data_IF_195419854169
#
_entry.id   IF_195419854169
#
_cell.length_a   1.000
_cell.length_b   1.000
_cell.length_c   1.000
_cell.angle_alpha   90.00
_cell.angle_beta   90.00
_cell.angle_gamma   90.00
#
_symmetry.space_group_name_H-M   'P 1'
#
loop_
_entity.id
_entity.type
_entity.pdbx_description
1 polymer ?
#
# COMPACT_ATOMS: atom_id res chain seq x y z
N UNK A 1 6.45 -15.29 6.35
CA UNK A 1 4.35 -15.70 6.17
C UNK A 1 5.19 -15.89 3.93
N UNK A 2 4.44 -16.27 3.81
CA UNK A 2 4.41 -17.59 2.56
C UNK A 2 3.43 -15.55 1.77
N UNK A 3 4.05 -14.84 0.80
CA UNK A 3 3.36 -14.11 -0.09
C UNK A 3 1.96 -15.12 -1.25
N UNK A 4 1.38 -14.36 -0.96
CA UNK A 4 0.24 -15.36 -1.89
C UNK A 4 0.90 -14.35 -3.32
N UNK A 5 1.16 -15.47 -4.40
CA UNK A 5 1.31 -15.00 -5.79
C UNK A 5 0.33 -14.73 -6.60
N UNK A 6 -0.41 -12.77 -6.39
CA UNK A 6 -1.49 -13.06 -7.07
C UNK A 6 -1.25 -12.80 -8.69
N UNK A 7 -1.82 -13.51 -9.29
CA UNK A 7 -1.79 -13.03 -10.53
C UNK A 7 -2.33 -12.22 -11.34
N UNK A 8 -1.67 -11.07 -11.25
CA UNK A 8 -1.81 -9.46 -12.18
C UNK A 8 -2.60 -10.05 -13.45
N UNK A 9 -2.34 -10.92 -14.29
CA UNK A 9 -3.35 -10.94 -15.67
C UNK A 9 -4.70 -11.06 -15.74
N UNK A 10 -5.48 -11.20 -14.30
CA UNK A 10 -6.75 -11.40 -14.23
C UNK A 10 -7.36 -10.41 -13.65
N UNK A 11 -6.65 -9.52 -13.03
CA UNK A 11 -7.09 -8.44 -12.73
C UNK A 11 -7.44 -6.96 -13.59
N UNK A 12 -8.28 -5.96 -13.45
CA UNK A 12 -8.12 -4.73 -14.02
C UNK A 12 -7.23 -3.91 -13.15
N UNK A 13 -6.32 -3.69 -13.02
CA UNK A 13 -4.72 -2.89 -12.34
C UNK A 13 -5.48 -1.21 -12.58
N UNK A 14 -5.16 -0.20 -11.81
CA UNK A 14 -5.22 0.67 -11.71
C UNK A 14 -3.90 1.31 -11.34
N UNK A 15 -3.11 2.35 -12.18
CA UNK A 15 -1.86 2.77 -11.39
C UNK A 15 -2.13 4.03 -11.21
N UNK A 16 -0.65 4.23 -10.18
CA UNK A 16 -0.93 5.96 -9.66
C UNK A 16 0.21 6.65 -9.01
N UNK A 17 0.71 7.50 -10.14
CA UNK A 17 2.24 7.88 -9.71
C UNK A 17 1.68 8.36 -8.59
N UNK A 18 2.79 8.04 -7.49
CA UNK A 18 2.73 8.80 -5.96
C UNK A 18 3.84 10.26 -5.85
N UNK A 19 5.12 9.92 -6.74
CA UNK A 19 5.92 10.70 -6.78
C UNK A 19 7.05 10.51 -7.69
N UNK A 20 7.56 11.68 -8.35
CA UNK A 20 8.58 11.18 -9.39
C UNK A 20 9.95 12.05 -8.91
N UNK A 21 10.84 12.04 -8.60
CA UNK A 21 12.16 12.64 -8.21
C UNK A 21 13.18 12.21 -9.04
N UNK A 22 13.75 13.62 -9.51
CA UNK A 22 15.70 13.29 -10.20
C UNK A 22 16.20 13.25 -9.48
N UNK A 23 16.99 12.27 -9.07
CA UNK A 23 18.49 11.77 -8.21
C UNK A 23 19.30 12.11 -9.36
N UNK A 24 20.45 12.43 -9.11
CA UNK A 24 22.22 12.60 -9.65
C UNK A 24 22.72 11.85 -8.89
N UNK A 25 24.03 10.97 -9.65
CA UNK A 25 25.25 10.54 -9.29
C UNK A 25 26.42 11.65 -9.97
N UNK A 26 27.23 11.55 -9.26
CA UNK A 26 28.49 12.57 -9.95
C UNK A 26 29.44 11.40 -9.64
N UNK A 27 29.73 11.51 -10.73
CA UNK A 27 31.04 10.34 -11.43
C UNK A 27 32.08 11.10 -12.06
N UNK A 28 34.02 11.09 -12.38
CA UNK A 28 34.69 11.36 -12.97
C UNK A 28 34.07 12.07 -14.41
N UNK A 29 33.88 13.15 -14.69
CA UNK A 29 34.25 13.86 -15.98
C UNK A 29 32.80 14.15 -15.85
N UNK A 30 31.39 14.34 -14.61
CA UNK A 30 30.20 14.76 -14.76
C UNK A 30 29.33 14.49 -14.03
N UNK A 31 27.99 14.45 -14.49
CA UNK A 31 26.84 14.15 -13.53
C UNK A 31 25.75 13.14 -14.27
N UNK A 32 25.37 11.93 -13.91
CA UNK A 32 24.30 11.28 -14.22
C UNK A 32 23.10 11.07 -13.71
N UNK A 33 21.96 11.93 -14.29
CA UNK A 33 20.58 12.27 -13.90
C UNK A 33 19.96 10.99 -14.37
N UNK A 34 19.27 11.14 -13.79
CA UNK A 34 18.20 9.72 -13.44
C UNK A 34 17.16 9.99 -12.94
N UNK A 35 15.65 9.68 -13.17
CA UNK A 35 14.32 9.68 -12.60
C UNK A 35 14.02 8.60 -12.17
N UNK A 36 13.76 8.59 -10.68
CA UNK A 36 13.04 7.62 -9.90
C UNK A 36 11.39 8.03 -9.36
N UNK A 37 10.34 7.04 -9.96
CA UNK A 37 9.54 7.06 -10.02
C UNK A 37 8.66 6.01 -9.05
N UNK A 38 7.77 6.52 -8.10
CA UNK A 38 6.74 5.80 -7.13
C UNK A 38 5.52 5.53 -7.21
N UNK A 39 5.36 4.19 -8.07
CA UNK A 39 4.05 4.18 -8.13
C UNK A 39 3.28 2.72 -7.76
N UNK A 40 2.09 3.06 -7.11
CA UNK A 40 0.92 1.91 -6.49
C UNK A 40 0.32 1.49 -7.50
N UNK A 41 -0.13 0.07 -7.53
CA UNK A 41 -1.03 -0.54 -8.77
C UNK A 41 -2.02 -0.88 -7.63
N UNK A 42 -3.40 -1.19 -8.03
CA UNK A 42 -4.38 -2.06 -7.36
C UNK A 42 -5.63 -1.84 -8.09
N UNK A 43 -6.31 -2.99 -7.89
CA UNK A 43 -7.77 -3.21 -8.18
C UNK A 43 -9.01 -2.60 -7.85
N UNK A 44 -8.63 -1.97 -6.82
CA UNK A 44 -9.84 -1.17 -5.83
C UNK A 44 -10.63 -2.66 -5.37
N UNK A 45 -10.46 -3.69 -5.66
CA UNK A 45 -11.03 -4.79 -4.48
C UNK A 45 -10.27 -5.84 -3.77
N UNK A 46 -9.33 -5.10 -2.88
CA UNK A 46 -8.87 -5.44 -1.79
C UNK A 46 -7.26 -6.15 -2.07
N UNK A 47 -6.41 -5.55 -3.75
CA UNK A 47 -5.44 -5.76 -3.86
C UNK A 47 -4.58 -4.90 -4.09
N UNK A 48 -3.40 -4.78 -3.39
CA UNK A 48 -2.66 -3.31 -3.60
C UNK A 48 -0.97 -3.76 -3.32
N UNK A 49 -0.34 -3.32 -4.15
CA UNK A 49 1.42 -3.15 -4.42
C UNK A 49 1.83 -1.76 -4.56
N UNK A 50 2.94 -1.92 -4.37
CA UNK A 50 3.80 -0.18 -4.39
C UNK A 50 5.39 -0.91 -5.06
N UNK A 51 5.84 0.04 -6.46
CA UNK A 51 6.98 -0.46 -6.67
C UNK A 51 8.22 0.89 -6.64
N UNK A 52 9.09 0.81 -6.72
CA UNK A 52 10.08 1.78 -7.26
C UNK A 52 10.90 2.02 -8.31
N UNK A 53 10.77 2.44 -9.97
CA UNK A 53 11.05 2.41 -11.07
C UNK A 53 11.90 3.25 -11.07
N UNK A 54 13.33 3.26 -11.72
CA UNK A 54 14.58 4.15 -12.09
C UNK A 54 14.66 3.87 -13.35
N UNK A 55 14.67 4.61 -13.97
CA UNK A 55 15.64 5.25 -15.42
C UNK A 55 15.64 6.54 -15.67
N UNK A 56 16.62 6.54 -17.05
CA UNK A 56 17.11 7.51 -17.64
C UNK A 56 16.05 8.60 -18.34
N UNK A 57 14.86 8.62 -18.35
CA UNK A 57 13.37 9.01 -18.59
C UNK A 57 11.82 8.73 -17.95
N UNK A 58 11.77 9.62 -17.67
CA UNK A 58 10.26 9.74 -17.06
C UNK A 58 8.92 8.46 -16.79
N UNK A 59 8.81 8.58 -18.16
CA UNK A 59 8.07 7.09 -19.14
C UNK A 59 8.35 5.94 -18.27
N UNK A 60 9.65 5.79 -18.77
CA UNK A 60 10.21 4.50 -18.33
C UNK A 60 10.72 4.26 -17.12
N UNK A 61 10.51 5.46 -16.34
CA UNK A 61 10.76 5.25 -14.75
C UNK A 61 9.60 4.83 -13.86
N UNK A 62 8.34 4.90 -14.84
CA UNK A 62 6.92 4.73 -14.35
C UNK A 62 6.54 3.09 -14.70
N UNK A 63 7.02 2.68 -15.80
CA UNK A 63 6.88 1.54 -16.37
C UNK A 63 7.71 0.67 -15.67
N UNK A 64 8.80 0.65 -14.95
CA UNK A 64 9.67 0.19 -14.30
C UNK A 64 8.77 -0.19 -12.92
N UNK A 65 8.61 0.93 -12.45
CA UNK A 65 7.98 0.98 -11.01
C UNK A 65 6.73 0.14 -11.07
N UNK A 66 5.75 0.48 -12.14
CA UNK A 66 4.51 -0.59 -12.49
C UNK A 66 4.86 -1.53 -11.71
N UNK A 67 5.75 -2.32 -13.24
CA UNK A 67 5.97 -3.56 -13.01
C UNK A 67 6.90 -4.16 -11.97
N UNK A 68 7.44 -3.38 -10.88
CA UNK A 68 7.74 -3.72 -9.65
C UNK A 68 6.77 -4.13 -8.25
N UNK A 69 5.58 -3.05 -8.71
CA UNK A 69 4.56 -2.69 -8.02
C UNK A 69 3.52 -4.20 -8.11
N UNK A 70 3.55 -4.65 -9.22
CA UNK A 70 2.76 -5.91 -9.59
C UNK A 70 3.08 -7.14 -9.02
N UNK A 71 4.54 -7.13 -8.90
CA UNK A 71 5.41 -8.20 -8.83
C UNK A 71 5.29 -8.37 -6.72
N UNK A 72 5.13 -7.27 -5.90
CA UNK A 72 4.71 -6.79 -4.94
C UNK A 72 3.54 -6.58 -4.44
N UNK A 73 2.49 -6.85 -4.89
CA UNK A 73 1.02 -7.02 -4.63
C UNK A 73 0.49 -7.68 -3.44
N UNK A 74 0.00 -7.36 -2.56
CA UNK A 74 -0.83 -7.99 -1.32
C UNK A 74 -2.31 -8.27 -1.13
N UNK A 75 -2.58 -9.23 -0.87
CA UNK A 75 -4.27 -8.94 -0.40
C UNK A 75 -4.69 -8.75 0.65
N UNK A 76 -5.32 -7.43 0.65
CA UNK A 76 -6.37 -7.17 2.00
C UNK A 76 -7.21 -7.39 2.26
N UNK A 77 -7.23 -7.36 3.42
CA UNK A 77 -8.87 -8.04 4.44
C UNK A 77 -9.95 -6.65 4.55
N UNK A 78 -10.90 -6.65 3.58
CA UNK A 78 -11.94 -5.54 3.95
C UNK A 78 -13.16 -6.30 4.36
N UNK A 79 -13.37 -4.86 5.10
CA UNK A 79 -15.07 -5.25 5.86
C UNK A 79 -15.98 -4.90 4.89
N UNK A 80 -17.40 -5.22 5.28
CA UNK A 80 -18.63 -4.98 4.78
C UNK A 80 -18.55 -3.80 4.32
N UNK A 81 -18.06 -2.87 5.02
CA UNK A 81 -18.25 -1.57 4.84
C UNK A 81 -17.18 -1.02 4.00
N UNK A 82 -16.25 -1.58 3.01
CA UNK A 82 -14.91 -1.51 2.69
C UNK A 82 -14.43 -0.45 3.87
N UNK A 83 -13.76 -1.14 4.53
CA UNK A 83 -13.67 -0.84 5.11
C UNK A 83 -12.19 -1.10 5.71
N UNK A 84 -10.90 -1.42 7.14
CA UNK A 84 -10.05 -2.43 7.51
C UNK A 84 -11.06 -3.02 8.71
N UNK A 85 -10.65 -4.23 8.82
CA UNK A 85 -10.98 -5.49 9.60
C UNK A 85 -11.09 -4.40 11.16
N UNK A 86 -10.28 -3.99 11.52
CA UNK A 86 -9.63 -3.54 13.09
C UNK A 86 -8.40 -2.52 12.55
N UNK A 87 -8.34 -1.74 13.64
CA UNK A 87 -7.03 -0.90 13.90
C UNK A 87 -5.76 -1.15 13.81
N UNK A 88 -4.89 -1.01 13.29
CA UNK A 88 -3.48 -1.47 13.07
C UNK A 88 -2.48 -0.14 12.73
N UNK A 89 -1.07 -0.41 12.85
CA UNK A 89 -0.07 0.24 12.27
C UNK A 89 1.02 -0.21 11.96
N UNK A 90 1.62 -0.17 10.69
CA UNK A 90 2.12 -0.27 10.09
C UNK A 90 3.82 0.66 10.27
N UNK A 91 4.99 -0.08 10.16
CA UNK A 91 6.29 0.61 10.01
C UNK A 91 7.28 0.50 8.78
N UNK A 92 7.63 1.11 8.22
CA UNK A 92 8.80 0.91 7.85
C UNK A 92 10.20 1.79 7.53
N UNK A 93 11.37 1.29 7.93
CA UNK A 93 12.29 2.57 8.71
C UNK A 93 11.58 3.37 9.37
N UNK A 94 11.73 4.57 9.13
CA UNK A 94 11.46 5.70 10.10
C UNK A 94 10.16 6.49 10.06
N UNK A 95 9.42 5.42 8.81
CA UNK A 95 7.80 5.88 8.83
C UNK A 95 6.88 4.90 9.74
N UNK A 96 5.85 5.56 10.75
CA UNK A 96 4.77 4.74 10.84
C UNK A 96 3.55 5.13 10.39
N UNK A 97 2.58 4.52 10.11
CA UNK A 97 1.01 4.77 9.73
C UNK A 97 0.18 4.23 10.77
N UNK A 98 -0.82 4.73 11.16
CA UNK A 98 -1.92 4.61 12.03
C UNK A 98 -2.97 4.33 11.14
N UNK A 99 -3.54 3.26 10.98
CA UNK A 99 -4.99 2.83 10.50
C UNK A 99 -5.90 2.86 11.02
N UNK A 100 -6.86 3.53 11.37
CA UNK A 100 -7.98 3.14 12.06
C UNK A 100 -9.52 2.81 11.31
N UNK A 101 -9.83 1.93 11.91
CA UNK A 101 -11.53 1.32 11.15
C UNK A 101 -12.83 2.44 11.41
N UNK A 102 -13.50 2.80 10.36
CA UNK A 102 -14.37 3.75 10.15
C UNK A 102 -15.74 2.96 9.85
N UNK A 103 -16.85 3.45 10.04
CA UNK A 103 -17.94 3.48 9.61
C UNK A 103 -18.12 4.01 8.45
N UNK A 104 -19.35 3.36 8.08
CA UNK A 104 -20.11 3.68 6.49
C UNK A 104 -20.19 5.30 6.85
N UNK A 105 -19.75 6.03 5.34
CA UNK A 105 -19.96 7.45 4.98
C UNK A 105 -18.69 8.32 5.71
N UNK A 106 -17.91 7.77 6.23
CA UNK A 106 -16.37 8.51 6.91
C UNK A 106 -15.61 9.23 5.57
N UNK A 107 -15.51 8.64 4.47
CA UNK A 107 -14.23 8.83 3.35
C UNK A 107 -12.97 7.64 3.54
N UNK A 108 -11.92 8.78 3.05
CA UNK A 108 -10.82 8.53 3.02
C UNK A 108 -10.30 9.31 3.47
N UNK A 109 -9.80 9.64 5.11
CA UNK A 109 -9.13 10.37 5.48
C UNK A 109 -7.44 10.34 6.07
N UNK A 110 -6.91 10.36 4.67
CA UNK A 110 -5.61 10.39 4.67
C UNK A 110 -4.48 11.29 3.92
N UNK A 111 -3.43 11.18 4.57
CA UNK A 111 -2.22 11.89 3.87
C UNK A 111 -2.11 11.26 2.37
N UNK A 112 -1.59 12.42 1.47
CA UNK A 112 -1.34 12.16 -0.32
C UNK A 112 -1.15 10.59 -0.22
N UNK A 113 0.33 10.19 0.14
CA UNK A 113 1.10 8.65 -0.17
C UNK A 113 -0.01 7.80 0.54
N UNK A 114 -0.13 7.72 1.41
CA UNK A 114 -1.68 6.59 2.19
C UNK A 114 -2.82 6.59 1.73
N UNK A 115 -3.22 7.58 1.14
CA UNK A 115 -4.20 7.66 0.75
C UNK A 115 -4.17 7.24 -0.97
N UNK A 116 -3.42 7.11 -1.77
CA UNK A 116 -2.83 6.48 -2.88
C UNK A 116 -3.16 5.15 -2.39
N UNK A 117 -3.11 4.18 -1.63
CA UNK A 117 -2.21 3.15 -1.22
C UNK A 117 -3.87 2.53 -1.02
N UNK A 118 -4.70 3.43 -0.21
CA UNK A 118 -5.99 2.86 0.30
C UNK A 118 -7.12 3.12 -0.73
N UNK A 119 -6.79 4.05 -1.52
CA UNK A 119 -8.21 4.28 -2.91
C UNK A 119 -7.92 3.33 -3.77
N UNK A 120 -6.83 2.74 -4.00
CA UNK A 120 -5.87 1.75 -5.02
C UNK A 120 -6.67 0.08 -4.59
N UNK A 121 -6.42 0.38 -2.82
CA UNK A 121 -6.74 -1.07 -2.19
C UNK A 121 -8.58 -1.14 -2.31
N UNK A 122 -9.26 -0.02 -2.41
CA UNK A 122 -10.58 -0.02 -2.61
C UNK A 122 -11.41 -0.04 -1.19
N UNK A 123 -10.62 0.62 -0.28
CA UNK A 123 -11.07 1.02 0.93
C UNK A 123 -11.62 2.69 0.67
N UNK A 124 -12.93 2.72 1.09
CA UNK A 124 -13.65 3.80 1.10
C UNK A 124 -13.91 4.55 2.37
N UNK A 125 -13.66 4.23 3.57
CA UNK A 125 -14.05 4.57 4.70
C UNK A 125 -12.25 4.08 5.68
N UNK A 126 -11.90 4.93 5.88
CA UNK A 126 -11.15 4.82 6.96
C UNK A 126 -10.27 5.97 7.29
N UNK A 127 -9.86 5.99 8.58
CA UNK A 127 -8.93 7.06 9.67
C UNK A 127 -7.42 6.95 9.52
N UNK A 128 -6.42 7.63 9.25
CA UNK A 128 -5.60 7.52 9.08
C UNK A 128 -4.38 8.44 9.53
N UNK A 129 -3.33 8.44 10.31
CA UNK A 129 -2.14 8.97 10.56
C UNK A 129 -0.62 8.71 10.16
N UNK A 130 -0.39 9.61 9.22
CA UNK A 130 1.48 9.28 9.30
C UNK A 130 1.96 10.28 10.75
N UNK A 131 2.93 9.23 11.04
CA UNK A 131 3.96 9.69 12.01
C UNK A 131 5.27 9.41 11.70
N UNK A 132 6.42 9.77 12.24
CA UNK A 132 7.65 10.08 12.14
C UNK A 132 7.99 10.51 10.69
N UNK A 133 8.68 9.76 10.21
CA UNK A 133 9.20 10.15 8.50
C UNK A 133 8.27 10.68 7.60
N UNK A 134 8.63 11.95 7.06
CA UNK A 134 7.12 12.29 5.81
C UNK A 134 8.03 11.61 4.29
N UNK A 135 8.91 10.76 4.15
CA UNK A 135 9.53 10.27 3.18
C UNK A 135 8.02 9.67 2.43
N UNK A 136 7.39 9.53 1.36
CA UNK A 136 6.34 9.39 1.05
C UNK A 136 6.42 7.65 0.05
N UNK A 137 7.69 7.54 -0.17
CA UNK A 137 8.60 6.30 -0.49
C UNK A 137 8.34 5.09 1.13
N UNK A 138 8.54 5.67 2.04
CA UNK A 138 8.49 5.25 3.70
C UNK A 138 7.19 5.06 3.77
N UNK A 139 6.22 6.38 3.80
CA UNK A 139 5.19 5.97 3.86
C UNK A 139 4.18 5.32 3.19
N UNK A 140 4.43 5.34 1.97
CA UNK A 140 3.46 3.76 1.31
C UNK A 140 3.99 2.59 1.71
N UNK A 141 5.24 2.24 1.95
CA UNK A 141 5.36 1.10 2.33
C UNK A 141 4.98 0.70 3.61
N UNK A 142 4.95 1.55 4.89
CA UNK A 142 3.88 1.51 5.75
C UNK A 142 2.68 1.20 6.07
N UNK A 143 2.15 1.57 5.15
CA UNK A 143 0.60 1.24 4.74
C UNK A 143 0.72 0.27 4.06
N UNK A 144 1.40 -0.28 3.04
CA UNK A 144 1.40 -1.61 2.79
C UNK A 144 1.34 -2.68 3.73
N UNK A 145 2.37 -2.12 4.91
CA UNK A 145 3.13 -3.23 5.99
C UNK A 145 1.48 -3.22 6.49
N UNK A 146 0.87 -1.89 7.10
CA UNK A 146 -0.43 -2.42 7.97
C UNK A 146 -1.14 -3.09 7.17
N UNK A 147 -1.66 -2.61 6.07
CA UNK A 147 -2.29 -3.36 5.74
C UNK A 147 -1.80 -4.78 5.11
N UNK A 148 -1.14 -5.74 5.28
CA UNK A 148 -0.76 -6.93 4.69
C UNK A 148 -0.70 -7.67 6.22
N UNK A 149 -0.70 -7.22 7.04
CA UNK A 149 -1.00 -7.31 8.77
C UNK A 149 -2.59 -8.00 9.07
N UNK A 150 -3.42 -7.12 8.40
CA UNK A 150 -4.82 -7.28 8.34
C UNK A 150 -5.24 -8.52 8.49
N UNK A 151 -5.84 -8.83 9.35
CA UNK A 151 -6.62 -10.32 9.74
C UNK A 151 -8.18 -10.14 9.71
N UNK A 152 -8.94 -11.19 9.15
CA UNK A 152 -10.21 -11.70 9.79
C UNK A 152 -10.70 -12.01 10.52
N UNK A 153 -11.87 -11.94 11.16
CA UNK A 153 -12.56 -12.19 12.42
C UNK A 153 -12.58 -14.41 12.04
N UNK A 154 -12.92 -14.58 10.77
CA UNK A 154 -12.46 -15.65 10.73
C UNK A 154 -11.38 -16.74 10.59
N UNK A 155 -10.44 -16.20 10.25
CA UNK A 155 -8.83 -16.55 10.33
C UNK A 155 -8.50 -16.91 11.89
N UNK A 156 -8.68 -15.51 12.69
CA UNK A 156 -8.78 -15.36 14.29
C UNK A 156 -9.24 -16.22 15.31
N UNK A 157 -10.37 -16.77 14.64
CA UNK A 157 -11.52 -17.57 15.41
C UNK A 157 -10.70 -19.11 15.20
N UNK A 158 -10.01 -19.30 13.97
CA UNK A 158 -9.65 -21.13 13.35
C UNK A 158 -8.36 -20.59 14.17
N UNK A 159 -7.50 -20.05 14.33
CA UNK A 159 -6.21 -19.49 15.07
C UNK A 159 -6.72 -20.10 16.21
N UNK A 160 -7.41 -19.47 17.23
CA UNK A 160 -7.80 -19.57 18.37
C UNK A 160 -8.89 -20.82 18.63
N UNK A 161 -9.02 -21.46 17.81
CA UNK A 161 -10.30 -22.80 18.42
C UNK A 161 -11.45 -22.43 18.82
N UNK A 162 -11.61 -21.38 18.62
CA UNK A 162 -13.39 -20.64 18.89
C UNK A 162 -13.88 -20.28 17.80
N UNK A 163 -15.92 -19.80 18.12
CA UNK A 163 -16.58 -18.98 17.11
C UNK A 163 -16.08 -17.72 16.92
N UNK A 164 -16.97 -17.43 15.59
CA UNK A 164 -16.45 -15.89 15.00
C UNK A 164 -17.29 -14.82 15.59
N UNK A 165 -18.21 -15.16 16.61
CA UNK A 165 -19.62 -15.05 17.64
C UNK A 165 -18.45 -14.39 19.08
N UNK A 166 -17.82 -15.27 19.03
CA UNK A 166 -17.08 -15.20 20.30
C UNK A 166 -15.72 -14.31 20.44
N UNK A 167 -15.35 -14.15 18.82
CA UNK A 167 -14.26 -13.18 18.81
C UNK A 167 -14.79 -11.66 18.80
N UNK A 168 -15.82 -11.68 18.07
CA UNK A 168 -16.39 -10.48 18.14
C UNK A 168 -16.88 -9.96 19.21
N UNK A 169 -17.44 -10.66 19.99
CA UNK A 169 -18.14 -10.31 21.75
C UNK A 169 -19.86 -10.36 21.25
#
# INVERSE_FOLDING_TARGET
>A
MKREIIDASQLELVDQVVDIKRVTKVVKGGRNMRFTALVVVGDKNGHVGAGLGKAAEIPEAIRKGKEDAIKSMISVKLDENNSITHDTTGKYTGASVLLKKSPEGTGIIAGGPARSVCELAGITNIRTKSMGSNNKQNVVLATIEALSQLRSPEEVAKLRGKSVEEILG
#
